data_IF_272273174033
#
_entry.id   IF_272273174033
#
_cell.length_a   1.000
_cell.length_b   1.000
_cell.length_c   1.000
_cell.angle_alpha   90.00
_cell.angle_beta   90.00
_cell.angle_gamma   90.00
#
_symmetry.space_group_name_H-M   'P 1'
#
loop_
_entity.id
_entity.type
_entity.pdbx_description
1 polymer ?
#
# COMPACT_ATOMS: atom_id res chain seq x y z
N UNK A 1 32.49 10.88 -0.51
CA UNK A 1 33.40 10.15 -1.25
C UNK A 1 32.91 9.34 -2.71
N UNK A 2 32.87 9.86 -3.38
CA UNK A 2 31.85 9.01 -5.00
C UNK A 2 32.71 8.05 -5.48
N UNK A 3 32.38 6.75 -5.46
CA UNK A 3 33.20 5.61 -6.13
C UNK A 3 32.30 5.31 -7.49
N UNK A 4 32.59 6.12 -8.78
CA UNK A 4 31.89 5.86 -9.75
C UNK A 4 32.71 4.06 -10.28
N UNK A 5 31.53 3.34 -10.76
CA UNK A 5 31.87 2.12 -11.18
C UNK A 5 32.10 2.49 -12.67
N UNK A 6 33.02 1.72 -13.29
CA UNK A 6 33.86 2.38 -14.71
C UNK A 6 33.46 1.03 -15.93
N UNK A 7 32.39 0.66 -15.50
CA UNK A 7 32.11 -0.75 -16.14
C UNK A 7 31.16 -0.69 -17.68
N UNK A 8 30.09 0.64 -17.39
CA UNK A 8 29.57 0.73 -18.18
C UNK A 8 28.53 -0.55 -18.85
N UNK A 9 27.98 -1.51 -17.91
CA UNK A 9 27.35 -2.33 -17.97
C UNK A 9 25.92 -2.10 -18.14
N UNK A 10 25.30 -1.61 -19.25
CA UNK A 10 23.73 -1.61 -19.43
C UNK A 10 23.02 -3.15 -18.72
N UNK A 11 22.18 -2.52 -17.50
CA UNK A 11 21.53 -3.78 -17.69
C UNK A 11 20.23 -3.12 -18.36
N UNK A 12 19.74 -3.92 -19.69
CA UNK A 12 18.33 -3.67 -19.99
C UNK A 12 17.55 -4.73 -19.27
N UNK A 13 16.34 -3.62 -19.03
CA UNK A 13 15.21 -4.25 -18.54
C UNK A 13 14.68 -4.97 -19.69
N UNK A 14 14.65 -6.39 -19.99
CA UNK A 14 13.72 -7.12 -20.56
C UNK A 14 12.31 -6.03 -20.60
N UNK A 15 11.78 -5.31 -20.82
CA UNK A 15 10.08 -4.52 -21.54
C UNK A 15 9.42 -5.47 -22.23
N UNK A 16 8.92 -6.97 -20.93
CA UNK A 16 8.17 -7.21 -21.00
C UNK A 16 6.70 -6.12 -20.84
N UNK A 17 6.19 -5.36 -21.85
CA UNK A 17 5.43 -4.72 -21.66
C UNK A 17 4.44 -5.09 -20.72
N UNK A 18 3.99 -4.31 -19.99
CA UNK A 18 3.16 -5.33 -18.17
C UNK A 18 1.41 -5.69 -18.92
N UNK A 19 1.31 -4.78 -20.22
CA UNK A 19 -0.02 -5.00 -21.03
C UNK A 19 0.30 -7.19 -21.31
N UNK A 20 1.54 -7.22 -21.82
CA UNK A 20 1.85 -8.78 -21.87
C UNK A 20 1.73 -9.57 -21.29
N UNK A 21 1.93 -9.17 -19.29
CA UNK A 21 1.67 -10.19 -18.68
C UNK A 21 0.13 -10.42 -18.57
N UNK A 22 -0.14 -11.95 -18.72
CA UNK A 22 -1.68 -12.34 -18.29
C UNK A 22 -2.12 -11.52 -17.10
N UNK A 23 -3.08 -11.29 -17.25
CA UNK A 23 -4.32 -10.68 -16.44
C UNK A 23 -4.15 -12.13 -15.73
N UNK A 24 -3.52 -12.41 -14.24
CA UNK A 24 -3.77 -13.54 -13.76
C UNK A 24 -4.82 -13.82 -13.63
N UNK A 25 -5.28 -15.12 -12.93
CA UNK A 25 -6.34 -15.81 -12.72
C UNK A 25 -7.65 -14.62 -12.58
N UNK A 26 -8.57 -14.53 -11.93
CA UNK A 26 -9.46 -13.54 -11.69
C UNK A 26 -9.41 -13.90 -10.33
N UNK A 27 -9.07 -12.87 -9.75
CA UNK A 27 -9.42 -13.11 -7.83
C UNK A 27 -10.21 -13.56 -7.29
N UNK A 28 -10.72 -15.00 -7.04
CA UNK A 28 -11.44 -15.10 -6.86
C UNK A 28 -11.47 -14.52 -4.74
N UNK A 29 -12.60 -13.64 -4.65
CA UNK A 29 -12.71 -13.26 -3.72
C UNK A 29 -12.37 -14.23 -2.41
N UNK A 30 -12.11 -14.22 -1.10
CA UNK A 30 -11.55 -14.85 -0.30
C UNK A 30 -13.28 -14.96 0.38
N UNK A 31 -13.59 -16.54 0.35
CA UNK A 31 -15.16 -16.88 0.86
C UNK A 31 -15.08 -16.93 2.31
N UNK A 32 -16.45 -16.50 2.51
CA UNK A 32 -17.07 -16.20 4.55
C UNK A 32 -16.56 -16.89 5.00
N UNK A 33 -16.02 -18.15 4.76
CA UNK A 33 -15.59 -19.71 5.48
C UNK A 33 -14.28 -19.59 5.56
N UNK A 34 -13.52 -18.49 4.87
CA UNK A 34 -11.95 -18.64 5.17
C UNK A 34 -11.48 -17.15 5.88
N UNK A 35 -10.59 -17.24 6.63
CA UNK A 35 -10.09 -15.95 7.27
C UNK A 35 -8.99 -15.04 6.32
N UNK A 36 -8.60 -15.74 5.57
CA UNK A 36 -7.31 -15.24 4.53
C UNK A 36 -7.07 -16.18 3.46
N UNK A 37 -7.06 -15.60 2.08
CA UNK A 37 -6.65 -16.39 0.85
C UNK A 37 -4.92 -15.70 1.35
N UNK A 38 -4.21 -16.68 2.05
CA UNK A 38 -2.62 -15.93 1.40
C UNK A 38 -1.81 -16.65 0.47
N UNK A 39 -0.93 -15.52 -0.13
CA UNK A 39 -0.13 -15.51 -1.02
C UNK A 39 1.10 -15.52 -0.74
N UNK A 40 2.35 -16.39 -0.60
CA UNK A 40 3.68 -16.41 -0.69
C UNK A 40 4.33 -15.96 -2.03
N UNK A 41 4.70 -14.64 -1.89
CA UNK A 41 5.66 -14.00 -2.76
C UNK A 41 7.04 -13.25 -2.70
N UNK A 42 7.57 -13.31 -3.65
CA UNK A 42 8.83 -12.90 -3.04
C UNK A 42 9.16 -11.52 -4.51
N UNK A 43 9.53 -10.50 -3.36
CA UNK A 43 9.65 -8.75 -4.35
C UNK A 43 10.83 -8.52 -4.31
N UNK A 44 11.55 -8.86 -5.62
CA UNK A 44 12.89 -7.93 -5.80
C UNK A 44 12.99 -6.92 -5.95
N UNK A 45 14.04 -5.85 -5.08
CA UNK A 45 13.97 -4.65 -5.25
C UNK A 45 15.48 -3.75 -5.91
N UNK A 46 15.24 -3.46 -6.73
CA UNK A 46 16.89 -3.04 -7.53
C UNK A 46 17.06 -1.69 -6.86
N UNK A 47 18.26 -1.54 -5.32
CA UNK A 47 18.18 -0.21 -5.31
C UNK A 47 19.71 0.33 -5.67
N UNK A 48 20.08 1.74 -5.27
CA UNK A 48 21.70 1.86 -5.71
C UNK A 48 22.81 1.16 -4.99
N UNK A 49 22.10 0.71 -3.55
CA UNK A 49 23.43 -0.10 -2.70
C UNK A 49 22.80 -1.37 -2.94
N UNK A 50 22.39 -1.57 -4.23
CA UNK A 50 22.23 -3.47 -4.09
C UNK A 50 21.09 -4.15 -4.60
N UNK A 51 20.90 -5.47 -4.40
CA UNK A 51 19.78 -6.04 -4.57
C UNK A 51 18.66 -6.52 -3.26
N UNK A 52 17.45 -6.01 -3.03
CA UNK A 52 16.86 -6.76 -1.76
C UNK A 52 15.61 -7.79 -2.12
N UNK A 53 15.46 -8.46 -1.47
CA UNK A 53 14.62 -9.23 -1.70
C UNK A 53 13.56 -9.24 -0.10
N UNK A 54 12.35 -8.62 -0.54
CA UNK A 54 11.19 -8.41 0.42
C UNK A 54 10.16 -9.94 0.89
N UNK A 55 10.15 -10.60 1.36
CA UNK A 55 9.45 -11.78 1.36
C UNK A 55 7.75 -11.08 2.06
N UNK A 56 7.12 -11.40 0.90
CA UNK A 56 5.92 -10.45 1.35
C UNK A 56 4.78 -11.71 1.49
N UNK A 57 4.05 -11.54 2.10
CA UNK A 57 2.40 -12.42 2.65
C UNK A 57 1.28 -11.51 2.02
N UNK A 58 0.80 -12.20 0.45
CA UNK A 58 -0.60 -11.21 0.20
C UNK A 58 -1.38 -11.40 1.40
N UNK A 59 -2.07 -11.44 2.04
CA UNK A 59 -3.59 -11.03 2.46
C UNK A 59 -4.46 -10.64 2.28
N UNK A 60 -5.27 -11.32 1.33
CA UNK A 60 -6.83 -10.91 0.88
C UNK A 60 -7.90 -11.36 2.00
N UNK A 61 -8.26 -10.70 2.20
CA UNK A 61 -9.58 -10.80 3.60
C UNK A 61 -11.02 -10.70 3.44
N UNK A 62 -11.92 -11.23 3.58
CA UNK A 62 -13.14 -11.19 3.04
C UNK A 62 -13.57 -9.96 4.06
N UNK A 63 -15.00 -8.90 3.58
CA UNK A 63 -14.75 -7.49 4.72
C UNK A 63 -15.87 -8.06 5.48
N UNK A 64 -16.40 -9.35 6.33
CA UNK A 64 -17.12 -10.30 7.09
C UNK A 64 -15.82 -10.01 8.41
N UNK A 65 -14.74 -10.31 7.98
CA UNK A 65 -13.71 -10.71 9.06
C UNK A 65 -13.28 -9.21 9.91
N UNK A 66 -13.91 -8.00 9.70
CA UNK A 66 -14.10 -6.82 10.57
C UNK A 66 -15.58 -6.42 11.07
N UNK A 67 -16.09 -7.33 11.15
CA UNK A 67 -17.54 -7.55 11.73
C UNK A 67 -17.19 -8.47 13.21
N UNK A 68 -17.48 -7.08 14.28
CA UNK A 68 -17.31 -7.84 15.84
C UNK A 68 -18.20 -9.11 15.68
N UNK A 69 -19.24 -9.93 15.50
CA UNK A 69 -20.31 -10.41 15.01
C UNK A 69 -19.61 -12.22 14.19
N UNK A 70 -18.68 -11.74 13.73
CA UNK A 70 -18.19 -12.83 12.70
C UNK A 70 -16.88 -13.18 13.37
N UNK A 71 -16.19 -12.04 13.96
CA UNK A 71 -14.90 -12.43 14.79
C UNK A 71 -15.35 -13.37 16.09
N UNK A 72 -16.89 -12.77 16.79
CA UNK A 72 -16.86 -14.13 17.57
C UNK A 72 -17.15 -15.16 17.61
N UNK A 73 -17.76 -15.51 16.20
CA UNK A 73 -18.25 -16.44 15.58
C UNK A 73 -17.24 -17.26 15.33
N UNK A 74 -16.45 -16.66 14.59
CA UNK A 74 -15.18 -17.72 14.18
C UNK A 74 -14.05 -17.10 14.47
N UNK A 75 -13.65 -17.28 16.31
CA UNK A 75 -12.32 -17.19 16.94
C UNK A 75 -11.10 -17.10 16.45
N UNK A 76 -10.82 -18.35 16.14
CA UNK A 76 -9.89 -19.34 15.13
C UNK A 76 -9.33 -18.80 14.57
N UNK A 77 -10.19 -18.47 13.21
CA UNK A 77 -9.90 -17.93 11.92
C UNK A 77 -9.24 -16.09 12.57
N UNK A 78 -10.18 -15.02 13.13
CA UNK A 78 -9.72 -14.18 13.44
C UNK A 78 -8.15 -14.27 14.20
N UNK A 79 -7.99 -15.10 15.05
CA UNK A 79 -6.60 -15.53 15.31
C UNK A 79 -5.81 -15.68 14.65
N UNK A 80 -6.23 -16.67 14.00
CA UNK A 80 -4.92 -16.83 12.74
C UNK A 80 -4.80 -15.54 11.74
N UNK A 81 -6.02 -14.84 11.36
CA UNK A 81 -5.03 -13.47 10.75
C UNK A 81 -4.49 -12.47 11.61
N UNK A 82 -4.82 -12.35 12.82
CA UNK A 82 -3.92 -11.93 13.84
C UNK A 82 -2.70 -12.43 13.80
N UNK A 83 -2.44 -14.06 13.77
CA UNK A 83 -0.60 -13.94 13.98
C UNK A 83 -0.26 -13.92 12.77
N UNK A 84 -0.57 -13.78 11.59
CA UNK A 84 0.04 -13.55 10.43
C UNK A 84 0.59 -12.14 10.53
N UNK A 85 -0.30 -11.43 11.06
CA UNK A 85 0.39 -10.06 11.32
C UNK A 85 1.05 -9.62 12.77
N UNK A 86 0.93 -9.98 13.38
CA UNK A 86 1.73 -9.56 14.71
C UNK A 86 3.33 -9.76 14.36
N UNK A 87 3.97 -10.59 13.86
CA UNK A 87 5.34 -10.98 13.26
C UNK A 87 5.77 -9.61 12.04
N UNK A 88 4.74 -9.12 11.63
CA UNK A 88 5.07 -8.19 10.52
C UNK A 88 6.22 -7.19 10.73
N UNK A 89 7.01 -6.67 10.17
CA UNK A 89 7.59 -5.54 10.02
C UNK A 89 6.89 -4.41 9.50
N UNK A 90 6.47 -4.54 8.52
CA UNK A 90 5.53 -3.71 7.26
C UNK A 90 4.80 -4.57 6.95
N UNK A 91 3.47 -3.21 7.02
CA UNK A 91 2.12 -3.70 6.66
C UNK A 91 1.91 -2.75 5.59
N UNK A 92 1.36 -3.38 4.09
CA UNK A 92 0.80 -2.38 3.43
C UNK A 92 -0.34 -2.61 3.04
N UNK A 93 -1.60 -1.00 3.14
CA UNK A 93 -2.51 -1.21 3.61
C UNK A 93 -3.20 -0.48 1.98
N UNK A 94 -3.75 -1.42 1.57
CA UNK A 94 -4.62 -1.41 -0.02
C UNK A 94 -5.77 -0.34 0.30
N UNK A 95 -6.35 0.54 -0.05
CA UNK A 95 -7.49 1.38 0.13
C UNK A 95 -8.21 2.06 -0.94
N UNK A 96 -9.39 1.57 -1.41
CA UNK A 96 -10.27 2.03 -2.48
C UNK A 96 -10.53 3.88 -1.95
N UNK A 97 -10.61 4.44 -3.02
CA UNK A 97 -10.51 5.91 -2.90
C UNK A 97 -12.44 5.96 -2.27
N UNK A 98 -12.61 7.02 -1.82
CA UNK A 98 -14.32 7.34 -1.18
C UNK A 98 -14.66 8.26 -2.63
N UNK A 99 -15.61 8.05 -2.42
CA UNK A 99 -17.15 8.76 -3.50
C UNK A 99 -16.15 10.16 -3.98
N UNK A 100 -16.29 11.43 -2.67
CA UNK A 100 -16.01 12.66 -3.32
C UNK A 100 -14.62 13.27 -3.43
N UNK A 101 -13.67 12.22 -3.41
CA UNK A 101 -11.97 12.44 -4.25
C UNK A 101 -12.57 11.74 -5.77
N UNK A 102 -13.74 11.53 -6.11
CA UNK A 102 -13.37 10.88 -7.42
C UNK A 102 -13.85 11.87 -8.27
N UNK A 103 -13.55 11.78 -9.72
CA UNK A 103 -14.49 12.48 -10.82
C UNK A 103 -16.18 12.10 -10.57
N UNK A 104 -16.94 13.06 -10.63
CA UNK A 104 -18.43 13.55 -10.37
C UNK A 104 -19.13 12.34 -11.72
N UNK A 105 -18.63 12.52 -12.98
CA UNK A 105 -18.97 11.77 -14.27
C UNK A 105 -18.60 10.51 -14.56
N UNK A 106 -17.89 9.69 -13.48
CA UNK A 106 -17.61 8.53 -13.64
C UNK A 106 -18.88 7.31 -13.67
N UNK A 107 -19.01 6.73 -14.40
CA UNK A 107 -20.30 5.87 -14.44
C UNK A 107 -20.86 5.17 -13.09
N UNK A 108 -19.27 4.51 -12.25
CA UNK A 108 -19.38 3.96 -11.28
C UNK A 108 -19.60 4.95 -9.92
N UNK A 109 -19.57 6.50 -10.01
CA UNK A 109 -19.43 6.80 -8.55
C UNK A 109 -20.09 6.69 -7.26
N UNK A 110 -21.47 6.00 -7.88
CA UNK A 110 -22.35 5.98 -6.74
C UNK A 110 -21.86 4.68 -5.98
N UNK A 111 -21.25 3.70 -6.86
CA UNK A 111 -20.90 2.81 -6.14
C UNK A 111 -19.70 2.58 -4.95
N UNK A 112 -19.06 3.57 -4.94
CA UNK A 112 -18.28 4.16 -4.47
C UNK A 112 -18.52 4.77 -2.89
N UNK A 113 -18.09 4.36 -1.41
CA UNK A 113 -18.49 4.49 -0.49
C UNK A 113 -17.84 6.23 -0.47
N UNK A 114 -19.14 6.50 0.38
CA UNK A 114 -19.21 8.20 0.99
C UNK A 114 -17.53 8.11 1.83
N UNK A 115 -17.44 9.70 1.61
CA UNK A 115 -16.35 10.32 3.02
C UNK A 115 -16.78 9.57 4.18
N UNK A 116 -17.55 9.43 4.86
CA UNK A 116 -17.96 9.20 6.11
C UNK A 116 -17.92 8.01 6.38
N UNK A 117 -18.39 7.01 5.38
CA UNK A 117 -18.24 5.67 5.40
C UNK A 117 -17.01 5.36 5.39
N UNK A 118 -16.15 5.86 4.83
CA UNK A 118 -14.47 5.87 4.07
C UNK A 118 -13.76 6.02 5.56
N UNK A 119 -14.28 7.13 6.21
CA UNK A 119 -13.31 7.47 7.85
C UNK A 119 -13.75 6.29 8.93
N UNK A 120 -15.51 5.97 8.73
CA UNK A 120 -15.89 5.08 10.13
C UNK A 120 -14.53 3.51 9.71
N UNK A 121 -14.65 3.43 7.95
CA UNK A 121 -13.84 1.66 8.18
C UNK A 121 -12.74 2.00 8.52
N UNK A 122 -12.00 3.12 8.09
CA UNK A 122 -10.43 3.59 8.30
C UNK A 122 -10.16 3.44 10.25
N UNK A 123 -11.17 3.70 10.96
CA UNK A 123 -11.46 3.77 12.61
C UNK A 123 -11.13 2.47 13.15
N UNK A 124 -11.87 1.55 12.05
CA UNK A 124 -11.92 0.20 12.44
C UNK A 124 -10.16 -0.37 12.09
N UNK A 125 -9.35 0.00 11.14
CA UNK A 125 -8.07 -0.47 10.82
C UNK A 125 -7.50 0.12 11.95
N UNK A 126 -7.26 1.61 12.79
CA UNK A 126 -6.76 2.43 13.27
C UNK A 126 -6.80 1.57 15.04
N UNK A 127 -8.30 1.12 15.40
CA UNK A 127 -8.31 -0.11 16.84
C UNK A 127 -7.90 -1.27 16.50
N UNK A 128 -7.41 -2.10 15.24
CA UNK A 128 -6.68 -2.81 15.08
C UNK A 128 -5.55 -3.12 15.16
N UNK A 129 -4.56 -1.71 14.26
CA UNK A 129 -3.10 -1.55 14.76
C UNK A 129 -3.03 -1.44 16.44
N UNK A 130 -3.55 -0.31 16.59
CA UNK A 130 -3.16 -0.20 18.00
C UNK A 130 -3.29 -1.15 19.05
N UNK A 131 -4.30 -2.37 18.65
CA UNK A 131 -4.48 -4.08 19.50
C UNK A 131 -3.41 -4.80 19.42
N UNK A 132 -3.26 -4.65 17.92
CA UNK A 132 -2.30 -6.38 17.37
C UNK A 132 -1.29 -6.21 17.20
N UNK A 133 -0.83 -4.72 16.57
CA UNK A 133 0.20 -4.57 15.90
C UNK A 133 0.84 -3.37 16.59
N UNK A 134 2.02 -4.25 17.56
CA UNK A 134 2.49 -3.38 18.39
C UNK A 134 3.85 -3.08 17.88
N UNK A 135 4.26 -3.94 16.80
CA UNK A 135 5.70 -4.48 16.48
C UNK A 135 6.07 -3.94 15.02
N UNK A 136 5.40 -3.43 14.51
CA UNK A 136 4.73 -2.55 13.17
C UNK A 136 5.93 -1.46 13.28
N UNK A 137 6.72 -1.38 12.07
CA UNK A 137 7.70 -0.44 11.72
C UNK A 137 7.48 0.56 11.23
N UNK A 138 7.08 0.35 10.03
CA UNK A 138 6.15 0.50 8.58
C UNK A 138 5.06 0.57 8.57
N UNK A 139 4.00 1.10 8.55
CA UNK A 139 2.80 1.20 7.60
C UNK A 139 2.45 1.93 6.45
N UNK A 140 2.31 1.74 5.18
CA UNK A 140 2.12 1.60 4.05
C UNK A 140 1.25 2.30 3.87
N UNK A 141 0.27 3.34 3.51
CA UNK A 141 -1.04 3.83 3.26
C UNK A 141 -1.57 4.14 1.81
N UNK A 142 -2.29 3.43 1.02
CA UNK A 142 -1.97 3.19 -0.25
C UNK A 142 -3.58 3.21 -1.16
N UNK A 143 -3.70 4.47 -1.56
CA UNK A 143 -4.87 5.12 -1.91
C UNK A 143 -4.82 4.61 -3.12
N UNK A 144 -5.71 3.08 -3.69
CA UNK A 144 -5.71 2.73 -5.22
C UNK A 144 -6.49 3.28 -5.99
N UNK A 145 -6.03 3.05 -7.64
CA UNK A 145 -6.72 3.73 -8.49
C UNK A 145 -7.29 4.57 -8.52
N UNK A 146 -5.48 5.41 -8.58
CA UNK A 146 -5.65 6.63 -9.02
C UNK A 146 -5.85 7.58 -10.32
N UNK A 147 -5.79 6.61 -11.54
CA UNK A 147 -6.37 6.80 -12.42
C UNK A 147 -8.07 7.17 -12.69
N UNK A 148 -8.54 7.02 -11.47
CA UNK A 148 -10.13 7.38 -11.05
C UNK A 148 -10.10 8.88 -10.62
N UNK A 149 -9.46 9.55 -10.23
CA UNK A 149 -9.42 10.66 -9.31
C UNK A 149 -7.96 11.88 -9.93
N UNK A 150 -7.26 11.09 -10.38
CA UNK A 150 -5.85 11.81 -11.10
C UNK A 150 -6.64 12.94 -11.81
N UNK A 151 -6.64 14.01 -11.91
CA UNK A 151 -6.76 14.66 -13.40
C UNK A 151 -5.97 14.39 -15.15
N UNK A 152 -4.42 14.71 -14.07
CA UNK A 152 -3.45 14.08 -14.81
C UNK A 152 -2.44 13.06 -14.25
N UNK A 153 -2.73 11.74 -14.68
CA UNK A 153 -2.33 10.90 -14.01
C UNK A 153 -0.41 10.45 -14.48
N UNK A 154 -0.45 11.12 -16.10
CA UNK A 154 0.72 11.02 -15.92
C UNK A 154 1.84 12.03 -15.67
N UNK A 155 1.07 13.20 -15.34
CA UNK A 155 2.36 14.56 -14.44
C UNK A 155 2.43 13.68 -13.10
N UNK A 156 0.95 13.35 -12.60
CA UNK A 156 1.33 12.90 -11.02
C UNK A 156 2.51 11.76 -10.71
N UNK A 157 2.25 10.45 -11.63
CA UNK A 157 3.04 9.76 -11.66
C UNK A 157 4.72 10.40 -11.67
N UNK A 158 4.96 11.37 -12.76
CA UNK A 158 6.72 11.79 -13.01
C UNK A 158 6.48 12.47 -12.09
N UNK A 159 5.99 13.32 -11.06
CA UNK A 159 6.11 13.98 -9.88
C UNK A 159 7.07 13.18 -8.49
N UNK A 160 5.97 11.92 -8.50
CA UNK A 160 6.41 11.35 -7.74
C UNK A 160 7.19 9.69 -8.08
N UNK A 161 7.56 9.80 -9.05
CA UNK A 161 8.77 8.62 -9.65
C UNK A 161 9.83 8.46 -8.86
N UNK A 162 10.00 7.37 -8.50
CA UNK A 162 11.36 7.03 -7.67
C UNK A 162 12.84 7.10 -8.83
N UNK A 163 13.50 7.66 -9.04
CA UNK A 163 14.33 8.11 -10.01
C UNK A 163 15.74 7.51 -8.92
N UNK A 164 16.96 6.59 -8.92
CA UNK A 164 18.36 6.73 -8.45
C UNK A 164 19.21 7.66 -8.26
N UNK A 165 18.75 8.23 -9.41
CA UNK A 165 19.99 8.87 -9.84
C UNK A 165 19.46 10.66 -9.53
N UNK A 166 18.35 10.62 -10.18
CA UNK A 166 17.84 12.30 -9.83
C UNK A 166 16.40 12.10 -8.94
N UNK A 167 16.08 12.23 -7.77
CA UNK A 167 14.97 12.59 -7.60
C UNK A 167 14.28 13.86 -7.08
N UNK A 168 13.19 14.03 -8.09
CA UNK A 168 12.33 15.16 -7.71
C UNK A 168 11.77 15.39 -6.74
N UNK A 169 11.89 14.65 -5.71
CA UNK A 169 10.95 15.12 -4.38
C UNK A 169 11.86 13.87 -3.63
N UNK A 170 12.50 14.11 -2.25
CA UNK A 170 12.36 13.01 -1.06
C UNK A 170 11.29 12.09 -1.24
N UNK A 171 11.89 11.27 -0.12
CA UNK A 171 10.51 10.56 0.29
C UNK A 171 9.77 11.05 1.62
N UNK A 172 10.04 12.03 2.40
CA UNK A 172 9.48 13.04 3.06
C UNK A 172 8.84 13.85 1.97
N UNK A 173 9.72 14.33 1.15
CA UNK A 173 8.53 15.74 0.38
C UNK A 173 7.37 14.75 -0.53
N UNK A 174 7.18 13.31 -0.50
CA UNK A 174 6.45 12.83 -1.58
C UNK A 174 5.93 12.37 -0.46
N UNK A 175 5.85 11.85 0.72
CA UNK A 175 5.15 10.91 1.72
C UNK A 175 3.67 13.14 1.92
N UNK A 176 4.61 13.99 2.83
CA UNK A 176 3.28 15.22 2.79
C UNK A 176 2.80 15.60 1.65
N UNK A 177 3.31 15.55 0.52
CA UNK A 177 2.38 16.05 -0.61
C UNK A 177 1.04 15.01 -0.64
N UNK A 178 1.41 13.77 -0.88
CA UNK A 178 0.07 12.65 -0.78
C UNK A 178 -0.45 12.97 0.29
N UNK A 179 0.20 13.15 1.42
CA UNK A 179 -0.60 13.30 3.05
C UNK A 179 -2.22 14.32 2.73
N UNK A 180 -1.28 15.68 2.16
CA UNK A 180 -1.89 16.53 2.25
C UNK A 180 -3.16 16.63 1.48
N UNK A 181 -2.85 15.97 0.20
CA UNK A 181 -3.51 16.30 -1.21
C UNK A 181 -4.56 14.97 -0.86
N UNK A 182 -4.22 13.70 -0.74
CA UNK A 182 -5.33 12.45 -0.60
C UNK A 182 -5.97 12.25 0.67
N UNK A 183 -5.29 12.11 1.67
CA UNK A 183 -5.66 11.73 3.09
C UNK A 183 -6.16 12.75 4.53
N UNK A 184 -6.61 14.03 3.41
CA UNK A 184 -7.47 15.27 4.37
C UNK A 184 -7.84 14.24 5.57
N UNK A 185 -9.04 13.13 4.69
CA UNK A 185 -9.90 12.96 5.88
C UNK A 185 -9.73 12.25 7.19
N UNK A 186 -8.83 11.62 6.59
CA UNK A 186 -8.34 10.70 8.39
C UNK A 186 -6.88 11.36 8.78
N UNK A 187 -6.21 12.26 8.49
CA UNK A 187 -5.11 13.25 9.09
C UNK A 187 -4.84 13.40 10.49
N UNK A 188 -6.55 13.21 11.56
CA UNK A 188 -6.64 13.10 12.97
C UNK A 188 -6.24 11.33 13.03
N UNK A 189 -6.62 10.28 12.37
CA UNK A 189 -6.47 8.94 12.75
C UNK A 189 -4.66 9.02 12.33
N UNK A 190 -4.35 9.22 11.68
CA UNK A 190 -2.69 8.75 11.15
C UNK A 190 -2.05 9.25 12.58
N UNK A 191 -2.14 10.69 12.79
CA UNK A 191 -1.49 11.13 13.81
C UNK A 191 -1.90 10.80 15.14
N UNK A 192 -2.91 9.81 15.55
CA UNK A 192 -3.49 8.84 16.55
C UNK A 192 -2.43 7.75 16.64
N UNK A 193 -2.18 7.29 15.36
CA UNK A 193 -1.67 6.37 15.16
C UNK A 193 0.22 6.45 15.18
N UNK A 194 0.77 7.60 14.95
CA UNK A 194 1.93 7.87 15.50
C UNK A 194 2.30 8.40 16.68
N UNK A 195 1.08 8.06 17.68
CA UNK A 195 1.35 8.71 19.22
C UNK A 195 1.58 7.49 19.83
N UNK A 196 1.06 6.38 19.23
CA UNK A 196 0.40 5.51 20.41
C UNK A 196 1.20 4.11 19.57
N UNK A 197 1.88 4.16 18.67
CA UNK A 197 2.62 3.01 18.32
C UNK A 197 3.89 3.55 18.01
N UNK A 198 4.94 3.24 19.28
CA UNK A 198 6.13 3.15 19.08
C UNK A 198 7.02 3.18 17.89
N UNK A 199 7.75 4.05 17.57
CA UNK A 199 8.81 3.56 16.43
C UNK A 199 8.08 3.80 14.43
N UNK A 200 7.15 3.81 15.07
CA UNK A 200 6.13 3.50 14.05
C UNK A 200 6.36 4.55 12.83
N UNK A 201 6.68 4.23 11.28
CA UNK A 201 6.66 5.44 10.26
C UNK A 201 5.60 4.73 9.45
N UNK A 202 4.55 5.46 9.51
CA UNK A 202 3.41 5.42 8.22
C UNK A 202 4.17 6.83 6.79
N UNK A 203 3.37 6.27 5.83
CA UNK A 203 3.48 6.60 4.97
C UNK A 203 2.51 6.67 3.92
N UNK A 204 2.46 7.79 3.28
CA UNK A 204 1.37 7.53 2.57
C UNK A 204 1.09 7.46 0.42
N UNK A 205 0.69 6.98 0.12
CA UNK A 205 0.83 6.70 -1.47
C UNK A 205 -0.61 6.62 -1.86
N UNK A 206 -0.04 6.90 -3.54
CA UNK A 206 -1.27 6.82 -4.16
C UNK A 206 -0.88 5.61 -5.52
N UNK A 207 -1.25 4.74 -6.07
CA UNK A 207 -1.61 3.03 -6.49
C UNK A 207 -2.54 3.25 -7.77
N UNK A 208 -1.83 2.77 -8.64
CA UNK A 208 -2.79 2.43 -9.82
C UNK A 208 -2.27 1.22 -10.68
N UNK A 209 -2.53 0.42 -10.83
CA UNK A 209 -2.41 -0.62 -11.93
C UNK A 209 -1.78 -0.65 -13.52
N UNK A 210 -2.64 0.63 -13.83
CA UNK A 210 -2.35 1.59 -15.24
C UNK A 210 -1.35 2.62 -15.01
N UNK A 211 -0.22 2.19 -13.74
CA UNK A 211 0.94 3.34 -13.84
C UNK A 211 1.88 2.44 -12.85
N UNK A 212 2.97 1.74 -13.60
CA UNK A 212 3.70 0.83 -12.67
C UNK A 212 5.11 2.15 -11.72
N UNK A 213 5.00 3.26 -11.99
CA UNK A 213 5.72 4.01 -11.22
C UNK A 213 5.19 4.54 -9.80
N UNK A 214 3.87 4.67 -9.88
CA UNK A 214 3.14 4.80 -8.78
C UNK A 214 2.89 3.43 -8.29
N UNK A 215 2.81 2.19 -8.77
CA UNK A 215 2.28 1.20 -8.22
C UNK A 215 4.00 0.07 -7.71
N UNK A 216 4.83 0.29 -8.48
CA UNK A 216 6.35 0.18 -7.27
C UNK A 216 6.90 0.80 -5.94
N UNK A 217 6.47 2.20 -6.47
CA UNK A 217 6.82 3.15 -5.01
C UNK A 217 6.75 2.87 -3.75
N UNK A 218 5.78 1.99 -3.40
CA UNK A 218 5.62 1.32 -1.85
C UNK A 218 6.24 0.14 -1.84
N UNK A 219 6.64 -0.38 -2.75
CA UNK A 219 7.70 -1.48 -2.35
C UNK A 219 9.14 -0.69 -2.52
N UNK A 220 9.58 -0.04 -3.35
CA UNK A 220 11.00 0.96 -3.50
C UNK A 220 10.96 1.23 -1.96
N UNK A 221 10.12 1.99 -1.42
CA UNK A 221 9.93 2.31 -0.16
C UNK A 221 10.08 0.87 0.93
N UNK A 222 9.77 0.44 0.67
CA UNK A 222 10.22 -0.81 2.35
C UNK A 222 11.09 -1.40 1.73
N UNK A 223 11.81 -1.61 0.49
CA UNK A 223 13.25 -1.81 -0.15
C UNK A 223 14.19 -1.24 1.15
N UNK A 224 14.03 0.09 0.69
CA UNK A 224 14.64 1.08 0.89
C UNK A 224 15.44 1.23 2.76
N UNK A 225 13.65 0.81 3.63
CA UNK A 225 14.08 0.71 4.94
C UNK A 225 14.08 -0.97 5.87
N UNK A 226 13.60 -1.53 5.10
CA UNK A 226 13.25 -2.91 5.84
C UNK A 226 14.44 -3.72 5.79
N UNK A 227 14.82 -4.19 6.85
CA UNK A 227 15.76 -4.74 7.70
C UNK A 227 16.69 -5.82 7.45
N UNK A 228 16.33 -6.66 5.92
CA UNK A 228 17.41 -7.31 5.35
C UNK A 228 17.37 -7.05 3.32
#
# INVERSE_FOLDING_TARGET
MELVNPNHQFVMVDSVAYQKIPKGDKSIATPDQQSIHDRYFEVKVHLPNGEKTIMTNWLDTPGEIWRPSWQSQNPNEWQNFIDHLQDAEGILLILAPYREILDPHLPEYHEFVTRKQWINRFDRWVKFFKQYCSRIEHLLLCLNKADLFCGNLKEESQNLAYDPHYQRMTWEQKDRYVYHRYFNPIHSYINELNRNIDDLSIRCFITTIDNRELLELPWIYLGSYLAK
#
